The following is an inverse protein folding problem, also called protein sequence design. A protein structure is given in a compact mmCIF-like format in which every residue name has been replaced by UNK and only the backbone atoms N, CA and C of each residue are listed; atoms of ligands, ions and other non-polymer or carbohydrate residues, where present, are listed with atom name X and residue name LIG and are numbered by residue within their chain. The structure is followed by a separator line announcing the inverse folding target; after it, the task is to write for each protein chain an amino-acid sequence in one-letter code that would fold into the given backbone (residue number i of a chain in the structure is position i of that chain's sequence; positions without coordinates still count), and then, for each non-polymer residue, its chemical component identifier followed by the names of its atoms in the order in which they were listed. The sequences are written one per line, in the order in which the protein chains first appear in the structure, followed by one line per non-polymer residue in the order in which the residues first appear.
data_IF_875936335067
#
_entry.id   IF_875936335067
#
_cell.length_a   1.000
_cell.length_b   1.000
_cell.length_c   1.000
_cell.angle_alpha   90.00
_cell.angle_beta   90.00
_cell.angle_gamma   90.00
#
_symmetry.space_group_name_H-M   'P 1'
#
loop_
_entity.id
_entity.type
_entity.pdbx_description
1 polymer ?
#
# COMPACT_ATOMS: atom_id res chain seq x y z
N UNK A 1 -3.94 -36.01 -72.83
CA UNK A 1 -5.04 -36.54 -71.73
C UNK A 1 -4.15 -36.08 -70.39
N UNK A 2 -2.78 -36.30 -70.34
CA UNK A 2 -1.77 -36.08 -69.38
C UNK A 2 -2.35 -34.90 -68.68
N UNK A 3 -2.57 -33.57 -69.23
CA UNK A 3 -3.20 -31.87 -68.85
C UNK A 3 -4.15 -32.06 -67.69
N UNK A 4 -5.22 -32.92 -68.11
CA UNK A 4 -6.38 -32.87 -67.34
C UNK A 4 -6.13 -33.80 -66.23
N UNK A 5 -5.45 -34.89 -65.85
CA UNK A 5 -5.00 -35.63 -64.88
C UNK A 5 -4.11 -34.32 -63.92
N UNK A 6 -3.47 -33.49 -64.32
CA UNK A 6 -3.06 -32.73 -63.45
C UNK A 6 -3.83 -31.51 -63.18
N UNK A 7 -4.66 -31.21 -63.56
CA UNK A 7 -5.72 -30.57 -63.39
C UNK A 7 -6.64 -30.43 -62.48
N UNK A 8 -6.92 -32.25 -62.36
CA UNK A 8 -7.66 -32.46 -61.18
C UNK A 8 -7.04 -33.05 -60.06
N UNK A 9 -5.82 -33.03 -59.94
CA UNK A 9 -5.11 -33.16 -58.72
C UNK A 9 -4.79 -32.12 -57.85
N UNK A 10 -4.36 -30.82 -58.98
CA UNK A 10 -4.74 -29.32 -58.32
C UNK A 10 -5.43 -29.13 -57.80
N UNK A 11 -6.78 -29.37 -57.83
CA UNK A 11 -7.94 -29.53 -57.83
C UNK A 11 -8.35 -30.12 -56.42
N UNK A 12 -7.93 -31.38 -56.33
CA UNK A 12 -8.02 -32.17 -55.23
C UNK A 12 -7.24 -31.58 -54.07
N UNK A 13 -5.65 -31.13 -54.23
CA UNK A 13 -5.45 -30.52 -53.47
C UNK A 13 -5.78 -29.36 -52.68
N UNK A 14 -6.27 -28.43 -53.40
CA UNK A 14 -6.34 -27.15 -53.45
C UNK A 14 -7.65 -27.26 -52.53
N UNK A 15 -8.80 -27.78 -52.73
CA UNK A 15 -10.16 -28.86 -51.76
C UNK A 15 -9.34 -29.21 -50.63
N UNK A 16 -8.62 -30.15 -50.84
CA UNK A 16 -7.93 -30.13 -48.66
C UNK A 16 -7.36 -29.38 -48.46
N UNK A 17 -6.54 -28.08 -49.04
CA UNK A 17 -5.94 -27.46 -48.26
C UNK A 17 -7.29 -26.46 -47.83
N UNK A 18 -8.24 -26.15 -48.39
CA UNK A 18 -9.26 -25.24 -48.09
C UNK A 18 -10.17 -25.91 -46.92
N UNK A 19 -10.16 -27.33 -47.27
CA UNK A 19 -11.10 -28.00 -45.80
C UNK A 19 -9.79 -27.82 -44.39
N UNK A 20 -8.72 -28.02 -44.77
CA UNK A 20 -8.17 -27.52 -43.51
C UNK A 20 -8.13 -26.12 -42.57
N UNK A 21 -8.05 -25.15 -43.86
CA UNK A 21 -8.34 -23.78 -43.48
C UNK A 21 -9.63 -24.00 -42.99
N UNK A 22 -10.59 -24.11 -43.24
CA UNK A 22 -11.98 -24.02 -42.63
C UNK A 22 -12.11 -24.48 -41.36
N UNK A 23 -11.83 -26.21 -41.32
CA UNK A 23 -11.64 -26.47 -40.26
C UNK A 23 -10.79 -25.79 -39.16
N UNK A 24 -9.49 -25.09 -39.48
CA UNK A 24 -8.57 -24.63 -38.59
C UNK A 24 -9.66 -23.08 -37.96
N UNK A 25 -10.20 -22.25 -39.17
CA UNK A 25 -10.99 -21.63 -38.62
C UNK A 25 -11.97 -21.92 -37.59
N UNK A 26 -12.90 -22.75 -38.22
CA UNK A 26 -13.77 -23.11 -37.18
C UNK A 26 -13.37 -23.63 -35.47
N UNK A 27 -11.85 -24.20 -35.09
CA UNK A 27 -11.62 -24.99 -34.01
C UNK A 27 -10.92 -23.50 -33.23
N UNK A 28 -10.61 -22.46 -34.19
CA UNK A 28 -10.32 -20.84 -33.57
C UNK A 28 -11.45 -20.47 -33.18
N UNK A 29 -12.65 -20.67 -33.75
CA UNK A 29 -14.10 -19.46 -33.68
C UNK A 29 -14.64 -20.41 -32.51
N UNK A 30 -14.70 -21.90 -31.89
CA UNK A 30 -15.32 -22.38 -31.33
C UNK A 30 -14.20 -22.17 -30.00
N UNK A 31 -12.55 -22.38 -30.00
CA UNK A 31 -12.03 -21.91 -29.26
C UNK A 31 -12.33 -20.62 -28.38
N UNK A 32 -12.81 -19.47 -28.94
CA UNK A 32 -12.92 -18.25 -28.74
C UNK A 32 -14.53 -18.37 -28.66
N UNK A 33 -15.27 -18.69 -28.50
CA UNK A 33 -16.48 -18.92 -27.82
C UNK A 33 -16.60 -20.00 -26.37
N UNK A 34 -15.77 -21.13 -26.84
CA UNK A 34 -15.64 -21.64 -25.49
C UNK A 34 -14.83 -20.92 -24.48
N UNK A 35 -13.93 -20.35 -24.67
CA UNK A 35 -13.22 -19.85 -23.37
C UNK A 35 -14.04 -18.47 -22.67
N UNK A 36 -14.73 -17.95 -22.59
CA UNK A 36 -15.41 -16.82 -21.95
C UNK A 36 -16.08 -17.95 -20.86
N UNK A 37 -16.70 -18.84 -21.47
CA UNK A 37 -17.91 -20.32 -21.11
C UNK A 37 -16.87 -21.02 -19.88
N UNK A 38 -15.56 -20.95 -19.95
CA UNK A 38 -14.59 -21.46 -19.46
C UNK A 38 -14.71 -20.64 -17.94
N UNK A 39 -15.20 -19.31 -17.93
CA UNK A 39 -14.90 -18.81 -16.56
C UNK A 39 -16.33 -19.09 -15.77
N UNK A 40 -17.10 -19.21 -16.27
CA UNK A 40 -18.68 -19.66 -15.63
C UNK A 40 -18.21 -21.12 -14.79
N UNK A 41 -17.67 -21.58 -15.01
CA UNK A 41 -17.54 -22.98 -15.11
C UNK A 41 -16.38 -23.37 -13.31
N UNK A 42 -16.05 -22.13 -13.67
CA UNK A 42 -14.77 -22.37 -12.84
C UNK A 42 -15.22 -21.83 -11.12
N UNK A 43 -14.37 -22.36 -10.17
CA UNK A 43 -14.75 -22.11 -8.62
C UNK A 43 -14.65 -20.57 -8.13
N UNK A 44 -15.20 -19.71 -7.16
CA UNK A 44 -14.83 -18.53 -6.93
C UNK A 44 -13.17 -18.46 -6.30
N UNK A 45 -12.95 -19.51 -5.66
CA UNK A 45 -11.23 -19.85 -5.44
C UNK A 45 -10.55 -19.80 -6.71
N UNK A 46 -10.73 -20.20 -7.44
CA UNK A 46 -10.03 -20.30 -8.93
C UNK A 46 -10.22 -19.05 -9.61
N UNK A 47 -11.71 -18.51 -9.75
CA UNK A 47 -11.28 -17.07 -10.49
C UNK A 47 -10.50 -16.08 -9.80
N UNK A 48 -10.32 -16.08 -8.39
CA UNK A 48 -9.64 -15.22 -7.61
C UNK A 48 -8.22 -15.35 -7.94
N UNK A 49 -7.59 -16.63 -7.82
CA UNK A 49 -6.40 -16.59 -7.69
C UNK A 49 -6.09 -16.48 -9.09
N UNK A 50 -6.83 -16.93 -10.86
CA UNK A 50 -6.63 -16.28 -11.87
C UNK A 50 -6.44 -14.79 -11.96
N UNK A 51 -7.24 -13.65 -11.44
CA UNK A 51 -7.21 -12.35 -10.95
C UNK A 51 -5.94 -12.18 -10.52
N UNK A 52 -5.56 -12.56 -10.03
CA UNK A 52 -4.12 -12.11 -8.78
C UNK A 52 -2.97 -12.25 -10.06
N UNK A 53 -2.75 -13.16 -10.99
CA UNK A 53 -2.29 -12.90 -11.95
C UNK A 53 -2.17 -12.19 -13.35
N UNK A 54 -3.66 -11.88 -13.15
CA UNK A 54 -3.99 -11.49 -14.76
C UNK A 54 -3.72 -10.16 -15.16
N UNK A 55 -3.82 -9.75 -16.15
CA UNK A 55 -4.00 -8.32 -16.68
C UNK A 55 -4.90 -7.73 -15.85
N UNK A 56 -4.79 -6.22 -16.11
CA UNK A 56 -6.13 -5.40 -15.43
C UNK A 56 -6.84 -5.48 -16.19
N UNK A 57 -7.52 -5.82 -17.23
CA UNK A 57 -8.83 -5.77 -17.55
C UNK A 57 -9.39 -7.32 -17.10
N UNK A 58 -8.42 -7.92 -17.30
CA UNK A 58 -9.04 -9.56 -17.15
C UNK A 58 -9.26 -9.78 -15.96
N UNK A 59 -8.32 -9.45 -14.16
CA UNK A 59 -8.78 -9.13 -13.36
C UNK A 59 -9.93 -8.71 -13.16
N UNK A 60 -10.26 -7.57 -13.14
CA UNK A 60 -11.65 -6.67 -13.29
C UNK A 60 -12.79 -7.39 -13.66
N UNK A 61 -12.72 -8.63 -15.12
CA UNK A 61 -14.19 -8.88 -15.44
C UNK A 61 -13.85 -10.46 -14.45
N UNK A 62 -13.07 -10.96 -14.07
CA UNK A 62 -13.13 -12.26 -13.07
C UNK A 62 -13.61 -11.61 -12.13
N UNK A 63 -13.36 -10.53 -10.99
CA UNK A 63 -13.58 -10.21 -10.04
C UNK A 63 -15.28 -9.43 -9.94
N UNK A 64 -15.66 -9.27 -11.38
CA UNK A 64 -17.03 -9.17 -11.27
C UNK A 64 -17.89 -10.21 -12.13
N UNK A 65 -16.79 -11.45 -11.88
CA UNK A 65 -17.45 -12.69 -11.81
C UNK A 65 -18.17 -13.07 -11.11
N UNK A 66 -17.12 -13.06 -10.12
CA UNK A 66 -16.83 -13.33 -8.67
C UNK A 66 -17.73 -12.82 -7.81
N UNK A 67 -18.41 -11.72 -8.36
CA UNK A 67 -19.33 -11.11 -7.21
C UNK A 67 -20.78 -11.40 -7.53
N UNK A 68 -21.07 -11.68 -8.70
CA UNK A 68 -22.72 -12.91 -9.55
C UNK A 68 -22.67 -13.91 -9.00
N UNK A 69 -21.49 -14.44 -8.33
CA UNK A 69 -21.33 -15.76 -7.71
C UNK A 69 -21.55 -16.06 -6.20
N UNK A 70 -20.62 -14.70 -5.58
CA UNK A 70 -20.93 -14.67 -4.45
C UNK A 70 -21.04 -13.24 -3.96
N UNK A 71 -22.49 -13.30 -3.73
CA UNK A 71 -23.08 -11.79 -3.42
C UNK A 71 -22.19 -11.44 -2.10
N UNK A 72 -21.64 -12.15 -1.37
CA UNK A 72 -21.47 -11.42 -0.24
C UNK A 72 -19.96 -10.62 -0.26
N UNK A 73 -19.71 -11.38 -1.21
CA UNK A 73 -18.01 -10.55 -1.45
C UNK A 73 -18.01 -9.46 -2.55
N UNK A 74 -19.26 -8.91 -2.71
CA UNK A 74 -19.61 -8.00 -3.52
C UNK A 74 -19.07 -6.61 -3.51
N UNK A 75 -18.93 -6.45 -2.51
CA UNK A 75 -18.36 -5.31 -2.19
C UNK A 75 -16.68 -5.22 -2.34
N UNK A 76 -16.02 -6.69 -1.75
CA UNK A 76 -14.34 -6.68 -1.98
C UNK A 76 -14.30 -6.76 -3.83
N UNK A 77 -14.94 -7.13 -4.42
CA UNK A 77 -15.32 -7.37 -5.79
C UNK A 77 -14.45 -6.20 -6.14
N UNK A 78 -16.15 -5.21 -6.32
CA UNK A 78 -15.50 -3.76 -6.42
C UNK A 78 -14.51 -2.92 -5.99
N UNK A 79 -13.93 -3.23 -4.98
CA UNK A 79 -12.36 -3.02 -4.40
C UNK A 79 -11.67 -3.56 -5.53
N UNK A 80 -11.94 -4.54 -5.48
CA UNK A 80 -10.10 -5.23 -6.40
C UNK A 80 -10.75 -4.80 -8.06
N UNK A 81 -11.96 -5.01 -8.03
CA UNK A 81 -12.00 -4.96 -9.89
C UNK A 81 -11.89 -2.91 -10.14
N UNK A 82 -11.69 -2.36 -9.36
CA UNK A 82 -11.60 -0.95 -9.22
C UNK A 82 -9.99 -0.57 -9.29
N UNK A 83 -9.23 -1.18 -8.29
CA UNK A 83 -7.43 -1.27 -7.77
C UNK A 83 -7.24 -1.95 -9.09
N UNK A 84 -7.49 -2.80 -10.23
CA UNK A 84 -7.28 -3.45 -10.84
C UNK A 84 -7.20 -2.40 -11.90
N UNK A 85 -8.24 -1.62 -12.29
CA UNK A 85 -8.43 -0.75 -13.29
C UNK A 85 -7.97 1.22 -13.52
N UNK A 86 -7.10 0.97 -12.10
CA UNK A 86 -6.59 2.47 -12.12
C UNK A 86 -5.14 2.39 -13.09
N UNK A 87 -5.51 3.56 -13.72
CA UNK A 87 -6.11 5.24 -13.03
C UNK A 87 -7.48 5.72 -13.66
N UNK A 88 -7.61 4.60 -14.38
CA UNK A 88 -9.61 4.67 -14.87
C UNK A 88 -10.45 5.82 -14.16
N UNK A 89 -10.62 6.89 -14.41
CA UNK A 89 -11.67 7.65 -13.59
C UNK A 89 -12.98 6.54 -12.86
N UNK A 90 -13.22 5.99 -13.83
CA UNK A 90 -14.49 4.92 -13.17
C UNK A 90 -13.87 4.23 -12.03
N UNK A 91 -12.90 3.72 -11.87
CA UNK A 91 -12.13 2.84 -11.00
C UNK A 91 -12.16 4.17 -9.71
N UNK A 92 -11.52 5.05 -9.65
CA UNK A 92 -11.40 6.02 -8.58
C UNK A 92 -12.93 6.36 -8.35
N UNK A 93 -14.06 6.80 -8.89
CA UNK A 93 -15.57 6.83 -8.75
C UNK A 93 -15.98 5.68 -7.74
N UNK A 94 -15.50 4.28 -8.59
CA UNK A 94 -15.80 3.11 -7.84
C UNK A 94 -15.17 3.22 -6.23
N UNK A 95 -13.75 3.49 -5.96
CA UNK A 95 -13.21 3.11 -4.69
C UNK A 95 -13.87 4.13 -3.50
N UNK A 96 -14.49 5.57 -3.91
CA UNK A 96 -15.35 6.05 -3.40
C UNK A 96 -16.15 5.49 -2.90
N UNK A 97 -17.17 5.31 -4.03
CA UNK A 97 -18.51 4.24 -3.59
C UNK A 97 -18.09 3.09 -2.52
N UNK A 98 -16.79 2.40 -2.45
CA UNK A 98 -17.02 1.46 -1.66
C UNK A 98 -16.74 2.26 -0.61
N UNK A 99 -15.57 3.34 -0.33
CA UNK A 99 -15.43 3.61 1.18
C UNK A 99 -16.67 4.05 1.38
N UNK A 100 -17.08 4.89 1.20
CA UNK A 100 -19.05 5.53 1.48
C UNK A 100 -19.87 4.60 1.88
N UNK A 101 -19.95 3.41 0.96
CA UNK A 101 -21.36 1.83 1.29
C UNK A 101 -21.32 1.72 3.20
N UNK A 102 -20.07 1.70 3.42
CA UNK A 102 -19.58 1.37 4.50
C UNK A 102 -18.83 1.60 5.49
N UNK A 103 -18.71 2.90 5.69
CA UNK A 103 -17.36 3.44 6.00
C UNK A 103 -16.11 3.09 7.27
N UNK A 104 -17.13 2.07 7.91
CA UNK A 104 -16.47 1.29 8.95
C UNK A 104 -15.86 -0.21 8.80
N UNK A 105 -15.82 -0.28 7.38
CA UNK A 105 -15.93 -1.33 6.57
C UNK A 105 -13.92 -2.01 6.73
N UNK A 106 -13.41 -3.25 6.40
CA UNK A 106 -12.28 -2.93 6.12
C UNK A 106 -12.12 -2.90 4.93
N UNK A 107 -13.04 -3.34 3.59
CA UNK A 107 -13.23 -2.81 2.25
C UNK A 107 -13.28 -0.89 2.52
N UNK A 108 -13.55 -0.36 3.08
CA UNK A 108 -13.53 1.24 3.16
C UNK A 108 -12.24 1.66 3.70
N UNK A 109 -11.36 0.67 4.53
CA UNK A 109 -10.18 0.82 4.92
C UNK A 109 -9.20 0.43 3.77
N UNK A 110 -9.22 -0.27 2.62
CA UNK A 110 -8.17 -0.32 1.55
C UNK A 110 -8.92 0.19 0.20
N UNK A 111 -10.30 0.96 0.37
CA UNK A 111 -10.47 1.55 -0.64
C UNK A 111 -10.00 3.17 -0.47
N UNK A 112 -10.05 3.77 0.52
CA UNK A 112 -8.81 4.78 1.01
C UNK A 112 -7.65 4.81 1.36
N UNK A 113 -6.80 3.36 1.10
CA UNK A 113 -5.55 3.06 1.22
C UNK A 113 -5.09 3.48 0.16
N UNK A 114 -6.04 2.39 -0.94
CA UNK A 114 -5.83 2.32 -2.44
C UNK A 114 -5.61 4.07 -3.25
N UNK A 115 -6.94 4.23 -2.45
CA UNK A 115 -6.68 6.15 -3.29
C UNK A 115 -5.49 6.68 -2.47
N UNK A 116 -5.54 6.58 -1.63
CA UNK A 116 -4.07 7.50 -0.90
C UNK A 116 -2.79 7.16 -1.80
N UNK A 117 -2.09 5.55 -2.19
CA UNK A 117 -1.42 5.61 -2.79
C UNK A 117 -1.35 5.81 -4.63
N UNK A 118 -2.43 5.75 -5.53
CA UNK A 118 -3.14 6.44 -6.20
C UNK A 118 -2.91 7.82 -6.34
N UNK A 119 -3.26 8.62 -5.47
CA UNK A 119 -3.00 10.11 -5.64
C UNK A 119 -1.40 10.77 -5.25
N UNK A 120 -0.95 9.97 -4.29
CA UNK A 120 0.72 10.37 -4.05
C UNK A 120 1.29 10.03 -5.33
N UNK A 121 0.99 9.25 -6.14
CA UNK A 121 1.55 8.72 -7.05
C UNK A 121 1.67 9.71 -8.34
N UNK A 122 0.71 10.24 -8.04
CA UNK A 122 0.55 11.31 -9.35
C UNK A 122 0.43 12.88 -8.61
N UNK A 123 1.01 12.75 -7.33
CA UNK A 123 1.32 14.17 -6.59
C UNK A 123 0.03 15.33 -6.69
N UNK A 124 -0.81 14.05 -6.08
CA UNK A 124 -2.41 15.16 -5.63
C UNK A 124 -2.67 15.71 -4.43
N UNK A 125 -2.95 16.68 -3.96
CA UNK A 125 -3.50 17.15 -2.60
C UNK A 125 -3.98 16.03 -1.83
N UNK A 126 -5.01 15.46 -1.95
CA UNK A 126 -5.94 14.41 -1.32
C UNK A 126 -5.18 13.20 -0.85
N UNK A 127 -3.88 13.03 -1.61
CA UNK A 127 -2.94 12.03 -0.52
C UNK A 127 -3.13 12.29 0.90
N UNK A 128 -3.04 13.02 1.81
CA UNK A 128 -3.06 12.70 2.69
C UNK A 128 -4.35 12.37 3.25
N UNK A 129 -5.00 13.24 3.49
CA UNK A 129 -6.68 13.21 3.49
C UNK A 129 -7.00 11.56 3.54
N UNK A 130 -6.81 10.84 2.40
CA UNK A 130 -6.96 9.22 2.09
C UNK A 130 -6.29 8.68 3.05
N UNK A 131 -4.59 8.63 3.41
CA UNK A 131 -4.06 7.70 4.16
C UNK A 131 -4.46 8.41 5.69
N UNK A 132 -4.99 9.48 6.08
CA UNK A 132 -5.35 9.99 7.54
C UNK A 132 -6.97 8.98 7.73
N UNK A 133 -8.10 8.93 6.66
CA UNK A 133 -8.71 8.56 6.83
C UNK A 133 -8.71 6.57 6.74
N UNK A 134 -7.72 6.34 5.99
CA UNK A 134 -7.87 5.04 6.23
C UNK A 134 -6.89 4.66 7.32
N UNK A 135 -5.93 5.28 8.52
CA UNK A 135 -5.91 5.37 9.21
C UNK A 135 -6.46 5.15 10.62
N UNK A 136 -7.64 6.04 10.02
CA UNK A 136 -8.76 5.94 11.41
C UNK A 136 -9.67 5.15 11.37
N UNK A 137 -9.55 4.44 10.64
CA UNK A 137 -10.51 2.90 10.61
C UNK A 137 -9.22 1.44 10.98
N UNK A 138 -8.36 1.84 10.65
CA UNK A 138 -7.13 0.77 11.23
C UNK A 138 -5.93 1.42 10.88
N UNK A 139 -5.41 1.47 12.60
CA UNK A 139 -3.74 2.26 12.56
C UNK A 139 -2.93 1.15 12.51
N UNK A 140 -2.83 1.09 10.77
CA UNK A 140 -1.52 0.18 10.85
C UNK A 140 0.07 0.61 10.40
N UNK A 141 0.81 0.21 11.01
CA UNK A 141 1.72 0.78 10.84
C UNK A 141 2.77 0.94 9.26
N UNK A 142 2.18 0.21 8.80
CA UNK A 142 2.90 0.11 7.57
C UNK A 142 1.88 1.35 6.61
N UNK A 143 0.85 1.83 6.93
CA UNK A 143 0.29 2.47 6.00
C UNK A 143 0.59 4.34 6.81
N UNK A 144 0.96 4.18 7.96
CA UNK A 144 1.57 5.74 8.72
C UNK A 144 3.13 5.45 8.25
N UNK A 145 3.66 4.54 8.12
CA UNK A 145 5.05 4.49 7.45
C UNK A 145 5.13 5.43 6.45
N UNK A 146 3.92 4.38 5.44
CA UNK A 146 4.21 5.43 3.91
C UNK A 146 3.68 6.65 4.03
N UNK A 147 2.76 6.86 4.79
CA UNK A 147 2.23 8.24 5.09
C UNK A 147 3.50 9.61 5.85
N UNK A 148 4.35 8.54 6.52
CA UNK A 148 5.39 9.32 6.87
C UNK A 148 6.55 10.12 6.02
N UNK A 149 6.75 8.78 5.03
CA UNK A 149 7.65 8.92 3.71
C UNK A 149 6.88 9.95 2.92
N UNK A 150 5.84 9.98 2.59
CA UNK A 150 5.26 10.80 1.78
C UNK A 150 5.66 12.50 1.79
N UNK A 151 4.80 12.41 3.58
CA UNK A 151 5.23 13.79 4.13
C UNK A 151 6.99 14.71 4.27
N UNK A 152 7.24 13.51 3.78
CA UNK A 152 9.04 13.84 3.89
C UNK A 152 9.60 13.93 3.05
N UNK A 153 9.27 13.45 1.46
CA UNK A 153 9.31 13.89 0.25
C UNK A 153 8.66 15.14 0.02
N UNK A 154 7.58 15.48 0.47
CA UNK A 154 6.57 16.86 0.38
C UNK A 154 7.07 17.83 1.14
N UNK A 155 8.33 17.35 2.27
CA UNK A 155 9.02 18.16 3.10
C UNK A 155 8.22 18.98 4.15
N UNK A 156 7.06 18.00 4.48
CA UNK A 156 6.02 18.10 5.37
C UNK A 156 6.74 17.90 6.53
N UNK A 157 7.96 17.88 7.15
CA UNK A 157 8.50 17.49 8.39
C UNK A 157 7.91 17.58 9.71
N UNK A 158 6.96 18.58 9.99
CA UNK A 158 6.11 18.02 11.01
C UNK A 158 5.10 17.28 10.82
N UNK A 159 4.39 16.81 9.89
CA UNK A 159 3.81 16.01 9.36
C UNK A 159 4.21 14.42 9.73
N UNK A 160 5.60 14.44 8.53
CA UNK A 160 6.11 13.31 9.07
C UNK A 160 6.39 13.07 10.19
N UNK A 161 7.01 13.91 11.22
CA UNK A 161 7.18 13.47 12.75
C UNK A 161 5.89 13.33 13.47
N UNK A 162 5.04 13.48 13.29
CA UNK A 162 3.78 13.56 13.96
C UNK A 162 3.87 11.67 13.80
N UNK A 163 3.78 11.55 12.36
CA UNK A 163 3.35 10.16 12.11
C UNK A 163 4.41 8.95 12.37
N UNK A 164 5.75 9.64 12.56
CA UNK A 164 6.83 8.47 13.16
C UNK A 164 6.77 8.53 14.53
N UNK A 165 6.48 9.36 15.39
CA UNK A 165 6.42 9.70 16.87
C UNK A 165 4.71 8.47 17.19
N UNK A 166 3.90 8.58 16.38
CA UNK A 166 2.94 7.93 16.28
C UNK A 166 2.61 6.27 16.60
N UNK A 167 4.34 5.65 16.28
CA UNK A 167 5.34 4.31 16.52
C UNK A 167 5.53 4.07 17.81
N UNK A 168 5.66 5.10 18.33
CA UNK A 168 6.75 4.72 19.69
C UNK A 168 5.96 3.60 20.03
N UNK A 169 6.47 2.57 20.88
CA UNK A 169 6.30 1.09 21.07
C UNK A 169 5.78 0.31 20.86
N UNK A 170 5.99 0.53 19.16
CA UNK A 170 5.62 -0.71 18.84
C UNK A 170 7.10 -1.31 17.27
N UNK A 171 8.35 -1.36 18.25
CA UNK A 171 9.13 -1.82 18.32
C UNK A 171 9.49 -1.68 16.55
N UNK A 172 9.75 -0.44 16.35
CA UNK A 172 10.37 -0.47 14.64
C UNK A 172 11.56 1.07 14.96
N UNK A 173 12.79 -0.02 14.91
CA UNK A 173 13.76 1.20 14.35
C UNK A 173 13.73 2.00 13.37
N UNK A 174 13.00 1.80 11.85
CA UNK A 174 13.07 2.79 11.25
C UNK A 174 12.72 4.37 11.67
N UNK A 175 11.24 3.79 12.89
CA UNK A 175 10.26 5.30 13.05
C UNK A 175 11.41 5.83 14.20
N UNK A 176 12.29 5.50 14.29
CA UNK A 176 13.07 6.43 15.66
C UNK A 176 14.13 7.13 14.72
N UNK A 177 14.60 6.83 13.37
CA UNK A 177 15.36 7.09 12.64
C UNK A 177 15.07 8.00 11.78
N UNK A 178 13.41 7.80 11.18
CA UNK A 178 12.20 9.10 11.09
C UNK A 178 12.16 10.27 11.85
N UNK A 179 11.98 9.72 13.16
CA UNK A 179 11.98 11.11 13.96
C UNK A 179 13.04 11.69 14.12
N UNK A 180 14.70 11.18 14.08
CA UNK A 180 15.81 12.38 14.13
C UNK A 180 15.77 13.19 13.02
N UNK A 181 15.03 12.87 11.68
CA UNK A 181 15.54 13.59 10.28
C UNK A 181 14.19 14.43 10.31
N UNK A 182 12.90 14.01 10.94
CA UNK A 182 11.94 15.09 10.80
C UNK A 182 11.76 16.06 12.07
N UNK A 183 11.88 15.74 13.24
CA UNK A 183 12.36 16.47 14.40
C UNK A 183 12.37 17.75 14.08
N UNK A 184 12.16 19.19 14.63
CA UNK A 184 12.52 20.41 14.92
C UNK A 184 14.15 20.38 15.24
N UNK A 185 14.28 19.85 16.54
CA UNK A 185 15.20 19.56 17.23
C UNK A 185 15.29 18.13 17.86
N UNK A 186 16.56 18.00 18.61
CA UNK A 186 17.03 17.01 19.05
C UNK A 186 16.49 16.29 20.52
N UNK A 187 16.21 17.64 21.25
CA UNK A 187 16.12 17.76 22.86
C UNK A 187 13.93 17.35 22.59
N UNK A 188 13.27 17.34 21.57
CA UNK A 188 12.21 17.37 21.10
C UNK A 188 12.23 15.64 21.11
N UNK A 189 13.02 14.74 20.05
CA UNK A 189 13.03 13.80 19.56
C UNK A 189 13.39 12.95 21.08
N UNK A 190 14.03 13.76 22.21
CA UNK A 190 14.78 12.34 23.71
C UNK A 190 13.58 12.67 24.40
N UNK A 191 12.85 13.91 24.49
CA UNK A 191 11.90 14.03 25.26
C UNK A 191 10.56 12.98 24.95
N UNK A 192 10.36 12.76 23.35
CA UNK A 192 9.04 11.89 23.59
C UNK A 192 9.89 9.91 23.71
N UNK A 193 10.33 10.02 23.48
CA UNK A 193 11.35 8.52 23.84
C UNK A 193 11.44 8.25 24.98
N UNK A 194 11.78 9.63 25.85
CA UNK A 194 12.27 9.46 27.27
C UNK A 194 10.36 8.97 27.87
N UNK A 195 9.50 10.36 27.70
CA UNK A 195 8.23 9.97 27.81
C UNK A 195 7.48 9.12 27.32
N UNK A 196 8.26 8.01 27.19
CA UNK A 196 7.67 6.27 26.37
C UNK A 196 8.50 5.06 27.22
N UNK A 197 9.88 5.62 28.04
CA UNK A 197 10.55 5.03 28.43
C UNK A 197 11.53 4.11 27.56
N UNK A 198 11.97 4.65 26.55
CA UNK A 198 12.93 4.59 25.72
C UNK A 198 14.30 5.40 26.35
N UNK A 199 14.81 5.03 27.26
CA UNK A 199 15.72 6.14 28.34
C UNK A 199 17.35 6.02 27.10
N UNK A 200 17.79 4.78 26.58
CA UNK A 200 18.87 4.61 25.85
C UNK A 200 18.83 5.24 24.78
N UNK A 201 17.69 4.95 23.90
CA UNK A 201 18.01 6.25 22.75
C UNK A 201 17.46 7.29 22.76
N UNK A 202 17.06 8.14 24.27
CA UNK A 202 16.68 9.17 24.44
C UNK A 202 18.08 9.83 24.49
N UNK A 203 18.98 8.91 25.54
CA UNK A 203 20.55 9.52 25.45
C UNK A 203 21.28 9.29 24.47
N UNK A 204 21.86 8.42 23.01
CA UNK A 204 21.60 8.64 21.91
C UNK A 204 21.26 9.83 21.05
N UNK A 205 19.75 10.43 21.16
CA UNK A 205 19.48 11.06 20.23
C UNK A 205 20.16 12.70 20.40
N UNK A 206 20.99 12.71 22.37
CA UNK A 206 21.29 13.72 22.85
C UNK A 206 22.85 13.77 22.67
N UNK A 207 23.90 12.53 22.13
CA UNK A 207 25.07 12.96 22.41
C UNK A 207 25.40 13.47 22.03
N UNK A 208 25.15 14.71 21.00
CA UNK A 208 26.13 16.06 20.22
C UNK A 208 25.54 16.87 20.81
N UNK A 209 24.47 17.20 21.72
CA UNK A 209 23.73 18.27 22.18
C UNK A 209 24.11 19.39 23.46
N UNK A 210 24.53 20.31 23.10
CA UNK A 210 25.36 21.03 24.30
C UNK A 210 24.09 21.78 24.73
N UNK A 211 23.01 21.92 25.38
CA UNK A 211 21.99 22.97 25.68
C UNK A 211 21.41 22.65 27.26
N UNK A 212 20.91 23.46 27.73
CA UNK A 212 20.57 23.38 29.22
C UNK A 212 19.31 22.60 29.35
N UNK A 213 18.38 22.44 28.38
CA UNK A 213 17.19 21.31 27.94
C UNK A 213 17.82 19.85 27.34
N UNK A 214 18.81 20.18 26.76
CA UNK A 214 19.54 18.69 26.75
C UNK A 214 20.54 18.02 27.89
N UNK A 215 20.85 18.96 28.94
CA UNK A 215 21.44 18.65 30.28
C UNK A 215 20.79 17.72 30.99
N UNK A 216 19.22 18.54 31.36
CA UNK A 216 18.42 18.53 31.54
C UNK A 216 17.37 16.98 31.55
N UNK A 217 17.02 16.41 30.42
CA UNK A 217 16.42 15.38 29.60
C UNK A 217 17.79 14.25 29.81
N UNK A 218 19.22 14.08 29.64
CA UNK A 218 20.32 13.43 29.86
C UNK A 218 19.81 13.34 31.40
N UNK A 219 20.13 14.13 32.11
CA UNK A 219 19.61 13.79 33.74
C UNK A 219 18.75 12.56 33.80
N UNK A 220 17.40 13.08 33.80
CA UNK A 220 16.25 12.08 33.44
C UNK A 220 16.35 11.08 32.77
N UNK A 221 17.38 10.51 31.77
CA UNK A 221 17.07 9.48 30.65
C UNK A 221 18.21 8.33 31.70
N UNK A 222 19.31 9.33 32.18
CA UNK A 222 20.16 8.21 33.03
C UNK A 222 19.85 7.43 34.02
N UNK A 223 18.78 8.70 34.85
CA UNK A 223 18.17 8.27 36.40
C UNK A 223 17.46 6.99 35.50
N UNK A 224 16.28 7.29 34.54
CA UNK A 224 15.49 5.92 34.29
C UNK A 224 16.08 4.63 33.58
N UNK A 225 17.81 4.66 33.44
CA UNK A 225 18.77 3.82 33.56
C UNK A 225 19.11 3.41 35.00
N UNK A 226 18.70 3.94 35.80
CA UNK A 226 19.03 3.71 36.77
C UNK A 226 21.46 4.11 37.58
N UNK A 227 21.59 4.99 35.97
CA UNK A 227 23.20 5.24 36.21
C UNK A 227 23.16 6.73 37.38
N UNK A 228 23.26 5.92 38.22
CA UNK A 228 23.13 7.57 39.67
C UNK A 228 24.17 8.40 39.69
N UNK A 229 25.50 7.88 39.41
CA UNK A 229 26.67 8.32 39.18
C UNK A 229 27.30 9.55 38.15
N UNK A 230 26.43 8.99 37.23
CA UNK A 230 26.48 10.14 36.14
C UNK A 230 25.38 10.86 36.07
N UNK A 231 24.23 10.59 36.66
CA UNK A 231 23.16 11.97 36.83
C UNK A 231 23.38 12.88 37.59
N UNK A 232 24.37 12.85 38.39
CA UNK A 232 24.79 14.41 39.23
C UNK A 232 25.60 15.32 38.56
N UNK A 233 26.49 14.87 37.56
CA UNK A 233 27.29 16.15 36.56
C UNK A 233 25.89 16.27 35.64
N UNK A 234 24.95 15.56 35.28
CA UNK A 234 24.21 16.17 34.06
C UNK A 234 22.64 17.13 35.11
N UNK A 235 23.01 17.11 36.18
CA UNK A 235 22.17 18.00 37.16
C UNK A 235 22.67 19.34 37.24
N UNK A 236 24.02 19.21 38.11
CA UNK A 236 24.93 20.13 37.82
C UNK A 236 24.64 21.26 36.73
N UNK A 237 25.00 20.95 35.68
CA UNK A 237 24.87 21.59 34.38
C UNK A 237 23.38 22.07 34.24
N UNK A 238 22.48 21.17 34.33
CA UNK A 238 21.24 21.64 33.94
C UNK A 238 20.56 22.76 34.94
N UNK A 239 21.12 22.79 36.09
CA UNK A 239 20.96 23.92 37.15
C UNK A 239 21.59 24.89 36.77
N UNK A 240 23.09 24.77 36.44
CA UNK A 240 23.68 25.99 35.93
C UNK A 240 22.91 26.89 34.94
N UNK A 241 22.46 26.10 33.99
CA UNK A 241 21.91 26.69 33.15
C UNK A 241 20.57 27.08 33.15
N UNK A 242 20.19 26.83 34.03
CA UNK A 242 18.77 27.16 34.21
C UNK A 242 18.46 28.49 35.29
N UNK A 243 19.00 28.59 35.95
CA UNK A 243 19.56 29.72 37.12
C UNK A 243 19.50 31.37 36.12
#
# INVERSE_FOLDING_TARGET
MAYEHVKDAVRQAVRRVWRYLVLAALLAAAGAVVWPCRDHLRSPQALYREAKTATPRRAARLYALMAKKVPELEEYCHLWSAQARLPAFEAVETLHKVARYRPDSPAAYHAHLTLARYYASIESFETDDEYLAALALDDAVEARLELARYLEEQNDRAGAYKQYRAMIGLERPDAFAGMRRTAPDATTVAGDLLGSGYCSDALEALRDVDSCEAHCLRARALRCLGLDAEVAAEEAACQECSG
#
